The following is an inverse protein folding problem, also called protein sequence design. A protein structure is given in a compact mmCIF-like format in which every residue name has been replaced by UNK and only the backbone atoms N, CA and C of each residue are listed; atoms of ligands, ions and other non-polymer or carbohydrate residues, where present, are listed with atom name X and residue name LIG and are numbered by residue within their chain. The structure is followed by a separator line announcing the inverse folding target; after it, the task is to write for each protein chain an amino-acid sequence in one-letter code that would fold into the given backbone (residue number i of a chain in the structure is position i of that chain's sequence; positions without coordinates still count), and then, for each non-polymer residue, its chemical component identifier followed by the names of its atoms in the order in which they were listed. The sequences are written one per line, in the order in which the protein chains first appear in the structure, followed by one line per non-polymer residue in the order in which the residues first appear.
data_IF_569546266168
#
_entry.id   IF_569546266168
#
_cell.length_a   1.000
_cell.length_b   1.000
_cell.length_c   1.000
_cell.angle_alpha   90.00
_cell.angle_beta   90.00
_cell.angle_gamma   90.00
#
_symmetry.space_group_name_H-M   'P 1'
#
loop_
_entity.id
_entity.type
_entity.pdbx_description
1 polymer ?
#
# COMPACT_ATOMS: atom_id res chain seq x y z
N UNK A 1 23.17 -14.54 1.19
CA UNK A 1 21.75 -14.17 0.42
C UNK A 1 21.87 -15.13 -0.71
N UNK A 2 20.85 -16.05 -1.10
CA UNK A 2 20.91 -16.97 -2.25
C UNK A 2 20.81 -15.82 -3.69
N UNK A 3 21.18 -16.26 -4.61
CA UNK A 3 21.08 -15.74 -5.89
C UNK A 3 19.69 -15.14 -6.12
N UNK A 4 18.74 -14.38 -7.09
CA UNK A 4 17.71 -14.71 -7.31
C UNK A 4 17.80 -13.27 -8.44
N UNK A 5 16.57 -13.59 -9.02
CA UNK A 5 15.92 -12.37 -9.90
C UNK A 5 14.98 -11.82 -10.13
N UNK A 6 14.33 -10.44 -10.00
CA UNK A 6 13.09 -9.69 -9.95
C UNK A 6 12.91 -9.06 -11.43
N UNK A 7 11.90 -9.00 -11.66
CA UNK A 7 11.01 -8.08 -12.27
C UNK A 7 10.44 -6.96 -12.02
N UNK A 8 9.65 -6.84 -10.94
CA UNK A 8 8.55 -6.13 -9.94
C UNK A 8 9.52 -4.68 -9.81
N UNK A 9 8.70 -3.79 -10.52
CA UNK A 9 9.45 -2.66 -10.48
C UNK A 9 9.93 -1.75 -9.18
N UNK A 10 9.17 -2.01 -8.39
CA UNK A 10 9.17 -1.74 -6.89
C UNK A 10 10.35 -2.00 -6.44
N UNK A 11 10.63 -3.80 -6.43
CA UNK A 11 11.67 -4.09 -5.92
C UNK A 11 12.95 -3.91 -6.97
N UNK A 12 13.16 -3.93 -7.86
CA UNK A 12 13.92 -2.75 -9.58
C UNK A 12 14.63 -1.81 -8.53
N UNK A 13 13.41 -1.08 -8.46
CA UNK A 13 13.96 0.65 -7.54
C UNK A 13 14.63 0.27 -5.96
N UNK A 14 14.03 -0.62 -5.33
CA UNK A 14 14.79 -1.10 -4.21
C UNK A 14 16.07 -1.35 -4.43
N UNK A 15 16.54 -2.28 -5.23
CA UNK A 15 17.60 -2.46 -5.47
C UNK A 15 19.11 -2.33 -6.11
N UNK A 16 18.35 -1.06 -7.11
CA UNK A 16 19.00 -0.49 -7.92
C UNK A 16 19.10 0.91 -8.29
N UNK A 17 17.98 1.54 -7.39
CA UNK A 17 17.82 3.42 -7.48
C UNK A 17 16.91 3.22 -8.63
N UNK A 18 16.69 2.76 -9.39
CA UNK A 18 15.87 2.83 -10.88
C UNK A 18 15.02 1.64 -11.27
N UNK A 19 14.40 2.01 -12.12
CA UNK A 19 13.20 0.74 -12.22
C UNK A 19 12.75 1.02 -13.96
N UNK A 20 12.00 0.13 -14.64
CA UNK A 20 11.00 0.24 -16.06
C UNK A 20 10.33 -1.06 -16.35
N UNK A 21 9.46 -0.56 -17.10
CA UNK A 21 8.64 -1.81 -17.45
C UNK A 21 9.77 -3.27 -18.14
N UNK A 22 10.34 -2.91 -18.59
CA UNK A 22 10.80 -3.94 -19.19
C UNK A 22 12.54 -4.07 -18.98
N UNK A 23 12.17 -4.55 -18.10
CA UNK A 23 13.58 -5.29 -17.23
C UNK A 23 13.62 -6.47 -16.22
N UNK A 24 15.00 -7.32 -16.49
CA UNK A 24 15.61 -8.23 -15.55
C UNK A 24 16.18 -7.75 -14.38
N UNK A 25 16.21 -7.97 -12.91
CA UNK A 25 17.08 -7.37 -12.10
C UNK A 25 18.02 -8.65 -11.67
N UNK A 26 19.01 -9.20 -11.69
CA UNK A 26 19.83 -9.94 -11.21
C UNK A 26 20.91 -9.79 -9.73
N UNK A 27 20.34 -10.26 -8.81
CA UNK A 27 21.16 -9.84 -7.96
C UNK A 27 21.87 -11.27 -7.31
N UNK A 28 23.19 -11.38 -6.75
CA UNK A 28 24.37 -12.33 -6.65
C UNK A 28 25.00 -11.11 -5.60
N UNK A 29 24.97 -11.54 -4.11
CA UNK A 29 25.40 -11.31 -2.88
C UNK A 29 25.33 -9.51 -3.52
N UNK A 30 26.76 -8.97 -3.20
CA UNK A 30 26.34 -7.38 -3.36
C UNK A 30 26.63 -6.70 -4.56
N UNK A 31 26.30 -7.70 -5.70
CA UNK A 31 26.42 -7.62 -7.28
C UNK A 31 25.32 -7.18 -7.71
N UNK A 32 24.88 -6.24 -7.96
CA UNK A 32 23.70 -6.66 -9.18
C UNK A 32 23.75 -6.04 -10.54
N UNK A 33 23.05 -7.05 -11.43
CA UNK A 33 23.26 -6.92 -13.31
C UNK A 33 21.84 -6.50 -13.51
N UNK A 34 21.30 -5.01 -13.79
CA UNK A 34 20.41 -4.21 -14.47
C UNK A 34 19.91 -4.83 -15.87
N UNK A 35 19.51 -6.01 -16.62
CA UNK A 35 19.52 -6.19 -18.34
C UNK A 35 18.24 -5.49 -18.22
N UNK A 36 18.02 -4.37 -19.14
CA UNK A 36 17.29 -3.58 -19.86
C UNK A 36 17.60 -3.75 -21.56
N UNK A 37 16.80 -3.25 -22.28
CA UNK A 37 16.88 -2.63 -23.63
C UNK A 37 17.56 -1.01 -23.57
N UNK A 38 17.78 -0.54 -25.25
CA UNK A 38 18.54 0.95 -25.54
C UNK A 38 17.38 1.60 -25.24
N UNK A 39 15.71 1.33 -25.26
CA UNK A 39 15.27 2.74 -24.43
C UNK A 39 15.34 3.14 -23.38
N UNK A 40 15.84 2.26 -22.16
CA UNK A 40 16.37 2.40 -21.18
C UNK A 40 17.38 2.38 -20.57
N UNK A 41 18.42 1.98 -21.34
CA UNK A 41 19.79 1.94 -20.94
C UNK A 41 20.30 2.71 -20.47
N UNK A 42 20.28 4.07 -21.22
CA UNK A 42 20.86 5.68 -20.87
C UNK A 42 20.57 6.04 -19.52
N UNK A 43 19.09 6.36 -19.43
CA UNK A 43 18.49 6.52 -17.78
C UNK A 43 19.16 5.19 -16.82
N UNK A 44 19.00 4.35 -16.54
CA UNK A 44 19.22 2.89 -16.13
C UNK A 44 21.46 2.95 -15.65
N UNK A 45 21.76 3.55 -16.61
CA UNK A 45 23.22 3.85 -16.62
C UNK A 45 23.28 5.23 -15.55
N UNK A 46 22.20 6.26 -15.77
CA UNK A 46 22.76 7.46 -15.02
C UNK A 46 21.58 7.45 -13.47
N UNK A 47 20.96 6.51 -13.27
CA UNK A 47 20.25 6.42 -11.80
C UNK A 47 20.51 5.46 -11.37
N UNK A 48 20.85 4.30 -11.67
CA UNK A 48 21.39 3.01 -11.13
C UNK A 48 22.96 3.33 -10.25
N UNK A 49 21.94 3.00 -8.66
CA UNK A 49 23.59 2.92 -7.60
C UNK A 49 24.47 2.30 -8.14
N UNK A 50 25.97 2.80 -7.81
CA UNK A 50 27.35 2.28 -7.80
C UNK A 50 27.34 0.78 -8.12
N UNK A 51 26.73 -0.07 -7.31
CA UNK A 51 27.00 -1.71 -7.31
C UNK A 51 25.99 -2.27 -8.24
N UNK A 52 25.72 -1.74 -8.95
CA UNK A 52 24.55 -2.29 -10.18
C UNK A 52 25.61 -1.99 -11.90
N UNK A 53 25.36 -3.13 -12.84
CA UNK A 53 26.24 -3.13 -13.70
C UNK A 53 24.70 -3.39 -14.50
N UNK A 54 24.71 -2.45 -15.78
CA UNK A 54 23.65 -2.22 -16.36
C UNK A 54 23.71 -2.78 -18.07
N UNK A 55 22.99 -3.65 -18.35
CA UNK A 55 22.94 -4.85 -19.39
C UNK A 55 22.04 -4.19 -20.53
N UNK A 56 22.68 -4.01 -21.50
CA UNK A 56 21.77 -3.38 -22.65
C UNK A 56 21.62 -4.88 -23.70
N UNK A 57 20.07 -5.03 -23.56
CA UNK A 57 20.19 -6.42 -24.50
C UNK A 57 18.76 -6.52 -25.19
N UNK A 58 19.09 -7.21 -26.21
CA UNK A 58 17.70 -7.74 -26.40
C UNK A 58 16.90 -9.00 -26.42
N UNK A 59 17.79 -9.74 -25.64
CA UNK A 59 17.55 -10.99 -25.05
C UNK A 59 17.75 -11.33 -23.63
N UNK A 60 16.95 -10.80 -22.75
CA UNK A 60 17.25 -10.79 -21.58
C UNK A 60 17.05 -12.54 -21.10
N UNK A 61 17.23 -12.96 -21.48
CA UNK A 61 16.87 -14.73 -20.81
C UNK A 61 18.31 -14.87 -21.42
N UNK A 62 18.94 -14.79 -22.49
CA UNK A 62 20.17 -14.99 -22.93
C UNK A 62 21.34 -14.42 -21.78
N UNK A 63 20.94 -13.43 -22.01
CA UNK A 63 21.71 -11.98 -20.46
C UNK A 63 21.91 -12.75 -19.16
N UNK A 64 20.64 -13.15 -18.64
CA UNK A 64 20.43 -13.82 -17.56
C UNK A 64 21.23 -15.12 -17.37
N UNK A 65 20.97 -15.98 -18.83
CA UNK A 65 22.20 -17.17 -18.60
C UNK A 65 23.28 -16.93 -19.05
N UNK A 66 23.82 -15.43 -19.43
CA UNK A 66 25.29 -15.11 -19.46
C UNK A 66 25.52 -15.14 -17.68
N UNK A 67 25.01 -14.50 -17.04
CA UNK A 67 25.88 -13.93 -15.70
C UNK A 67 25.37 -15.57 -14.52
N UNK A 68 24.63 -15.95 -14.97
CA UNK A 68 24.27 -17.17 -14.33
C UNK A 68 25.72 -18.01 -14.75
N UNK A 69 26.03 -18.35 -16.27
CA UNK A 69 26.99 -19.11 -16.39
C UNK A 69 28.22 -18.52 -15.96
N UNK A 70 29.01 -17.28 -16.00
CA UNK A 70 29.82 -16.66 -15.63
C UNK A 70 30.32 -16.73 -14.30
N UNK A 71 29.03 -16.75 -13.31
CA UNK A 71 29.08 -16.53 -11.80
C UNK A 71 29.14 -18.28 -11.43
N UNK A 72 28.73 -19.34 -12.29
CA UNK A 72 29.01 -20.88 -12.02
C UNK A 72 27.43 -20.51 -10.88
N UNK A 73 26.35 -20.37 -11.08
CA UNK A 73 25.65 -20.19 -10.03
C UNK A 73 25.00 -21.09 -10.15
N UNK A 74 24.52 -22.25 -9.32
CA UNK A 74 24.29 -24.13 -9.01
C UNK A 74 22.57 -23.98 -8.86
N UNK A 75 22.43 -22.75 -8.07
CA UNK A 75 20.45 -22.34 -8.41
C UNK A 75 20.32 -20.59 -8.10
N UNK A 76 19.31 -20.40 -8.62
CA UNK A 76 18.70 -19.02 -8.82
C UNK A 76 17.20 -19.04 -8.48
N UNK A 77 16.74 -18.15 -7.34
CA UNK A 77 15.73 -17.80 -6.94
C UNK A 77 14.52 -16.63 -7.54
N UNK A 78 13.56 -16.98 -7.85
CA UNK A 78 12.21 -15.96 -8.34
C UNK A 78 11.17 -16.11 -7.54
N UNK A 79 10.19 -15.01 -7.88
CA UNK A 79 9.27 -14.81 -7.21
C UNK A 79 8.15 -15.65 -8.35
N UNK A 80 7.13 -16.73 -7.84
CA UNK A 80 6.36 -17.18 -9.28
C UNK A 80 5.27 -16.44 -9.82
N UNK A 81 4.59 -15.01 -9.00
CA UNK A 81 3.67 -14.12 -9.53
C UNK A 81 4.49 -13.25 -10.47
N UNK A 82 5.39 -12.80 -10.57
CA UNK A 82 6.07 -12.07 -11.66
C UNK A 82 5.93 -12.88 -12.72
N UNK A 83 6.17 -14.07 -13.22
CA UNK A 83 6.32 -14.97 -14.15
C UNK A 83 5.16 -15.25 -15.37
N UNK A 84 4.35 -15.14 -16.38
CA UNK A 84 3.85 -15.64 -17.08
C UNK A 84 4.25 -17.51 -17.58
N UNK A 85 3.16 -18.01 -17.65
CA UNK A 85 3.52 -19.85 -18.23
C UNK A 85 4.97 -19.47 -19.04
N UNK A 86 4.45 -19.08 -20.18
CA UNK A 86 5.56 -18.91 -21.45
C UNK A 86 7.09 -18.69 -20.69
N UNK A 87 7.05 -17.35 -20.37
CA UNK A 87 8.36 -16.74 -19.92
C UNK A 87 9.06 -17.89 -18.49
N UNK A 88 8.18 -18.34 -18.17
CA UNK A 88 9.03 -19.73 -16.98
C UNK A 88 9.23 -20.66 -17.71
N UNK A 89 8.51 -21.37 -18.77
CA UNK A 89 8.98 -22.15 -19.27
C UNK A 89 10.27 -22.20 -20.09
N UNK A 90 10.63 -21.52 -20.93
CA UNK A 90 11.55 -20.53 -21.29
C UNK A 90 12.73 -20.30 -20.59
N UNK A 91 12.64 -19.96 -19.44
CA UNK A 91 13.63 -19.85 -18.39
C UNK A 91 14.03 -21.28 -17.87
N UNK A 92 12.97 -21.80 -17.64
CA UNK A 92 13.13 -23.37 -17.15
C UNK A 92 14.15 -24.23 -18.29
N UNK A 93 14.15 -24.18 -18.77
CA UNK A 93 14.49 -25.12 -20.07
C UNK A 93 15.82 -24.65 -20.51
N UNK A 94 15.86 -22.93 -20.39
CA UNK A 94 17.57 -22.15 -20.53
C UNK A 94 18.37 -22.52 -19.48
N UNK A 95 18.04 -22.73 -18.04
CA UNK A 95 18.80 -22.93 -17.27
C UNK A 95 19.19 -24.18 -17.01
N UNK A 96 18.28 -25.21 -17.40
CA UNK A 96 18.40 -26.64 -16.98
C UNK A 96 19.59 -27.19 -18.31
N UNK A 97 19.99 -26.24 -19.21
CA UNK A 97 21.32 -26.72 -20.39
C UNK A 97 22.56 -26.08 -19.12
N UNK A 98 22.47 -25.65 -18.69
CA UNK A 98 23.77 -25.27 -17.53
C UNK A 98 23.25 -25.71 -16.06
N UNK A 99 22.50 -26.85 -16.28
CA UNK A 99 22.26 -27.71 -15.23
C UNK A 99 22.31 -26.09 -13.55
N UNK A 100 21.37 -24.86 -13.94
CA UNK A 100 21.54 -24.40 -12.47
C UNK A 100 19.52 -24.19 -11.93
N UNK A 101 19.71 -24.71 -11.17
CA UNK A 101 18.27 -24.77 -10.62
C UNK A 101 17.48 -24.00 -10.17
N UNK A 102 16.09 -23.67 -10.98
CA UNK A 102 15.20 -22.29 -10.37
C UNK A 102 14.04 -22.72 -9.48
N UNK A 103 14.63 -21.83 -8.04
CA UNK A 103 13.98 -21.95 -7.07
C UNK A 103 12.90 -20.85 -6.89
N UNK A 104 11.70 -21.46 -6.99
CA UNK A 104 10.52 -20.87 -6.41
C UNK A 104 10.28 -20.54 -5.22
N UNK A 105 10.29 -19.39 -4.71
CA UNK A 105 9.70 -18.61 -3.41
C UNK A 105 8.76 -17.75 -3.48
N UNK A 106 7.49 -17.44 -3.35
CA UNK A 106 6.57 -16.37 -3.59
C UNK A 106 6.27 -15.75 -2.51
N UNK A 107 6.36 -14.06 -3.27
CA UNK A 107 6.49 -12.71 -2.63
C UNK A 107 7.88 -12.67 -1.39
N UNK A 108 9.08 -13.40 -2.00
CA UNK A 108 10.38 -13.30 -1.49
C UNK A 108 10.72 -11.89 -1.41
N UNK A 109 10.74 -11.19 -2.84
CA UNK A 109 11.08 -9.67 -3.30
C UNK A 109 10.27 -8.96 -1.78
N UNK A 110 8.93 -9.14 -1.34
CA UNK A 110 8.77 -8.22 -0.21
C UNK A 110 9.22 -8.64 1.06
N UNK A 111 9.26 -9.76 1.50
CA UNK A 111 10.51 -9.99 2.94
C UNK A 111 11.83 -9.03 3.00
N UNK A 112 12.40 -8.90 1.72
CA UNK A 112 13.60 -7.90 1.41
C UNK A 112 13.54 -6.71 2.30
N UNK A 113 11.88 -5.91 1.74
CA UNK A 113 11.42 -4.55 2.22
C UNK A 113 10.63 -4.48 3.14
N UNK A 114 10.37 -5.54 3.74
CA UNK A 114 9.27 -5.59 5.22
C UNK A 114 9.60 -4.77 6.45
N UNK A 115 11.45 -4.79 6.92
CA UNK A 115 11.42 -4.00 7.54
C UNK A 115 12.57 -3.00 7.09
N UNK A 116 12.02 -2.15 6.96
CA UNK A 116 11.97 -0.48 6.80
C UNK A 116 13.66 0.31 7.52
N UNK A 117 14.29 0.59 6.54
CA UNK A 117 15.08 1.48 7.22
C UNK A 117 14.48 2.87 7.71
N UNK A 118 15.82 3.65 8.64
CA UNK A 118 15.19 4.79 8.98
C UNK A 118 15.31 5.65 8.00
N UNK A 119 15.44 5.86 6.37
CA UNK A 119 15.48 6.56 5.39
C UNK A 119 14.21 6.36 4.67
N UNK A 120 13.64 5.06 4.98
CA UNK A 120 12.50 4.89 4.19
C UNK A 120 10.99 5.38 4.96
N UNK A 121 11.53 4.84 6.21
CA UNK A 121 10.23 5.72 7.51
C UNK A 121 10.18 6.80 7.36
N UNK A 122 11.67 7.75 7.09
CA UNK A 122 10.83 9.36 6.70
C UNK A 122 10.67 9.89 5.73
N UNK A 123 10.33 8.94 4.49
CA UNK A 123 9.78 8.97 3.37
C UNK A 123 8.72 8.70 3.23
N UNK A 124 8.31 7.77 3.78
CA UNK A 124 6.89 7.56 4.21
C UNK A 124 5.99 8.65 5.19
N UNK A 125 6.91 8.43 6.78
CA UNK A 125 6.43 10.20 7.26
C UNK A 125 6.09 11.40 6.18
N UNK A 126 7.22 11.05 5.86
CA UNK A 126 6.47 12.69 4.88
C UNK A 126 5.73 12.16 3.66
N UNK A 127 5.12 11.13 2.98
CA UNK A 127 4.33 11.33 2.56
C UNK A 127 2.95 10.78 3.15
N UNK A 128 2.92 10.56 4.25
CA UNK A 128 1.25 10.46 5.05
C UNK A 128 1.46 11.86 5.39
N UNK A 129 2.52 12.98 5.92
CA UNK A 129 2.49 14.36 6.46
C UNK A 129 1.60 15.01 5.27
N UNK A 130 2.39 14.63 3.81
CA UNK A 130 2.03 14.99 2.48
C UNK A 130 0.19 15.20 2.50
N UNK A 131 -0.06 13.80 2.62
CA UNK A 131 -1.78 12.94 2.29
C UNK A 131 -2.43 13.85 3.84
N UNK A 132 -2.08 14.30 4.73
CA UNK A 132 -2.88 14.43 5.95
C UNK A 132 -3.35 16.14 5.17
N UNK A 133 -2.29 16.85 4.91
CA UNK A 133 -2.61 18.26 4.54
C UNK A 133 -3.27 18.04 3.13
N UNK A 134 -3.13 17.02 2.29
CA UNK A 134 -4.19 17.21 1.35
C UNK A 134 -5.53 17.13 2.00
N UNK A 135 -5.81 15.89 2.49
CA UNK A 135 -6.83 15.74 3.64
C UNK A 135 -7.60 17.13 3.61
N UNK A 136 -6.61 17.86 4.69
CA UNK A 136 -7.42 19.13 5.07
C UNK A 136 -7.99 20.17 3.90
N UNK A 137 -6.82 20.21 2.95
CA UNK A 137 -7.47 21.16 1.89
C UNK A 137 -8.37 20.87 1.32
N UNK A 138 -8.61 19.46 1.35
CA UNK A 138 -9.90 18.52 0.48
C UNK A 138 -11.25 18.76 1.52
N UNK A 139 -10.90 19.02 2.46
CA UNK A 139 -12.36 18.92 3.40
C UNK A 139 -13.07 20.38 3.21
N UNK A 140 -11.87 21.50 3.35
CA UNK A 140 -11.80 22.84 3.20
C UNK A 140 -12.83 23.42 1.28
N UNK A 141 -12.33 22.58 0.70
CA UNK A 141 -12.88 22.37 -0.55
C UNK A 141 -14.18 22.02 -0.73
N UNK A 142 -14.66 21.09 -0.19
CA UNK A 142 -16.21 20.18 -0.23
C UNK A 142 -17.00 21.48 0.47
N UNK A 143 -16.73 21.90 1.65
CA UNK A 143 -17.33 23.15 2.44
C UNK A 143 -17.94 24.03 2.00
N UNK A 144 -16.62 24.77 0.75
CA UNK A 144 -17.25 25.56 -0.04
C UNK A 144 -18.07 25.70 -1.06
N UNK A 145 -18.16 24.19 -1.85
CA UNK A 145 -18.73 23.59 -3.15
C UNK A 145 -19.83 22.93 -2.25
N UNK A 146 -20.17 22.46 -1.69
CA UNK A 146 -21.33 22.00 -0.48
C UNK A 146 -22.47 22.38 -1.28
N UNK A 147 -23.11 23.81 -1.36
CA UNK A 147 -24.44 23.94 -1.70
C UNK A 147 -24.83 23.77 -3.15
N UNK A 148 -23.52 23.49 -3.75
CA UNK A 148 -23.62 22.82 -5.41
C UNK A 148 -24.08 21.18 -5.60
N UNK A 149 -23.84 20.57 -4.53
CA UNK A 149 -24.55 19.39 -4.69
C UNK A 149 -23.30 18.47 -5.23
N UNK A 150 -22.49 18.31 -4.98
CA UNK A 150 -21.64 17.85 -6.20
C UNK A 150 -21.50 15.82 -5.92
N UNK A 151 -21.18 15.63 -7.58
CA UNK A 151 -21.52 14.00 -7.07
C UNK A 151 -20.03 13.37 -6.52
N UNK A 152 -20.20 12.02 -6.46
CA UNK A 152 -19.05 11.29 -6.01
C UNK A 152 -17.89 11.67 -7.16
N UNK A 153 -18.48 11.33 -8.31
CA UNK A 153 -17.18 11.41 -9.11
C UNK A 153 -16.61 12.75 -9.46
N UNK A 154 -17.35 13.84 -9.47
CA UNK A 154 -17.24 15.27 -9.44
C UNK A 154 -15.71 15.49 -8.09
N UNK A 155 -16.05 14.88 -7.06
CA UNK A 155 -15.34 14.57 -5.74
C UNK A 155 -14.35 14.24 -5.79
N UNK A 156 -14.34 12.95 -6.18
CA UNK A 156 -13.42 11.96 -6.67
C UNK A 156 -12.26 12.63 -7.58
N UNK A 157 -12.39 13.21 -8.69
CA UNK A 157 -11.59 14.50 -9.58
C UNK A 157 -11.07 14.92 -8.80
N UNK A 158 -11.92 15.99 -8.52
CA UNK A 158 -11.47 17.15 -7.33
C UNK A 158 -10.32 16.60 -6.33
N UNK A 159 -10.69 15.23 -6.12
CA UNK A 159 -9.14 14.89 -4.95
C UNK A 159 -8.48 14.43 -5.14
N UNK A 160 -8.41 13.74 -6.37
CA UNK A 160 -7.00 13.79 -7.56
C UNK A 160 -6.40 14.49 -7.55
N UNK A 161 -7.21 15.74 -8.03
CA UNK A 161 -5.97 16.82 -8.30
C UNK A 161 -5.01 17.46 -6.88
N UNK A 162 -6.24 17.71 -6.29
CA UNK A 162 -5.78 18.17 -4.46
C UNK A 162 -4.57 17.48 -4.13
N UNK A 163 -4.77 16.05 -4.14
CA UNK A 163 -3.89 15.18 -3.94
C UNK A 163 -2.32 14.83 -4.43
N UNK A 164 -2.57 15.16 -5.72
CA UNK A 164 -1.32 15.27 -6.53
C UNK A 164 -1.00 16.86 -6.72
N UNK A 165 -1.44 17.77 -5.77
CA UNK A 165 -0.71 19.09 -5.76
C UNK A 165 -0.87 19.20 -7.51
N UNK A 166 -1.98 19.73 -7.86
CA UNK A 166 -2.05 19.38 -9.83
C UNK A 166 -0.50 19.04 -10.20
N UNK A 167 -0.29 17.31 -9.76
CA UNK A 167 0.34 16.69 -10.96
C UNK A 167 2.01 16.95 -10.23
N UNK A 168 2.58 17.03 -8.46
CA UNK A 168 3.18 17.38 -8.44
C UNK A 168 3.74 16.12 -7.42
N UNK A 169 2.78 15.51 -7.49
CA UNK A 169 2.82 14.15 -6.59
C UNK A 169 2.33 13.08 -7.53
N UNK A 170 2.71 11.57 -7.36
CA UNK A 170 1.66 10.80 -7.59
C UNK A 170 0.61 10.05 -6.95
N UNK A 171 -0.46 9.55 -7.05
CA UNK A 171 -0.50 8.94 -5.65
C UNK A 171 -0.99 7.13 -5.26
N UNK A 172 -0.94 7.36 -4.21
CA UNK A 172 -0.55 5.72 -4.05
C UNK A 172 -1.55 4.56 -4.44
N UNK A 173 -2.90 5.20 -4.81
CA UNK A 173 -3.85 4.34 -5.97
C UNK A 173 -5.16 5.44 -5.96
N UNK A 174 -5.90 4.96 -6.77
CA UNK A 174 -7.39 5.97 -7.16
C UNK A 174 -8.10 5.99 -5.68
N UNK A 175 -8.14 7.40 -5.65
CA UNK A 175 -8.95 7.94 -4.03
C UNK A 175 -10.23 6.76 -3.94
N UNK A 176 -10.80 6.77 -2.55
CA UNK A 176 -11.91 6.35 -2.86
C UNK A 176 -12.81 7.54 -1.78
N UNK A 177 -14.07 7.46 -2.71
CA UNK A 177 -14.84 8.74 -2.28
C UNK A 177 -16.58 7.94 -1.91
N UNK A 178 -17.08 7.59 -0.66
CA UNK A 178 -18.22 6.70 -0.56
C UNK A 178 -19.41 7.81 0.42
N UNK A 179 -20.41 8.18 -0.30
CA UNK A 179 -21.71 9.28 0.53
C UNK A 179 -22.39 8.15 0.80
N UNK A 180 -22.78 8.27 1.91
CA UNK A 180 -24.02 7.17 2.60
C UNK A 180 -23.66 6.12 2.09
N UNK A 181 -24.53 5.10 1.41
CA UNK A 181 -25.09 3.91 1.46
C UNK A 181 -23.79 3.50 0.32
N UNK A 182 -23.47 4.32 -0.74
CA UNK A 182 -22.22 3.81 -1.58
C UNK A 182 -21.09 3.32 -0.34
N UNK A 183 -21.00 4.25 0.61
CA UNK A 183 -19.60 4.17 1.31
C UNK A 183 -19.91 3.41 2.28
N UNK A 184 -21.31 2.07 1.96
CA UNK A 184 -21.10 0.84 2.37
C UNK A 184 -20.45 -0.37 1.83
N UNK A 185 -19.38 0.16 0.94
CA UNK A 185 -18.98 -0.97 -0.02
C UNK A 185 -17.48 -0.45 0.70
N UNK A 186 -16.73 -1.38 0.99
CA UNK A 186 -15.08 -1.06 0.94
C UNK A 186 -14.15 -0.23 0.14
N UNK A 187 -14.32 -0.66 -1.52
CA UNK A 187 -13.96 -0.33 -2.58
C UNK A 187 -15.23 0.14 -3.68
N UNK A 188 -15.67 1.12 -2.83
CA UNK A 188 -16.73 2.03 -3.66
C UNK A 188 -16.76 2.57 -4.78
N UNK A 189 -17.02 2.67 -5.72
CA UNK A 189 -16.79 3.12 -7.29
C UNK A 189 -17.50 4.47 -7.23
N UNK A 190 -16.69 5.69 -7.68
CA UNK A 190 -17.94 6.89 -7.57
C UNK A 190 -18.94 6.57 -8.78
N UNK A 191 -19.67 7.59 -8.24
CA UNK A 191 -21.05 7.45 -8.98
C UNK A 191 -21.79 9.29 -9.26
N UNK A 192 -22.26 9.40 -10.34
CA UNK A 192 -22.55 10.35 -10.71
C UNK A 192 -24.04 10.50 -9.99
N UNK A 193 -24.58 9.32 -9.54
CA UNK A 193 -26.31 9.38 -8.77
C UNK A 193 -25.92 9.88 -7.37
N UNK A 194 -24.74 9.62 -6.80
CA UNK A 194 -24.54 10.19 -5.27
C UNK A 194 -24.37 11.51 -5.15
N UNK A 195 -24.73 12.22 -4.68
CA UNK A 195 -24.65 14.07 -4.49
C UNK A 195 -24.51 14.01 -3.15
N UNK A 196 -23.45 14.80 -2.61
CA UNK A 196 -23.57 15.21 -1.52
C UNK A 196 -24.20 16.38 -0.81
N UNK A 197 -24.85 15.80 0.49
CA UNK A 197 -25.85 16.83 1.11
C UNK A 197 -25.33 16.83 2.16
N UNK A 198 -25.42 18.61 3.00
CA UNK A 198 -25.69 18.60 4.79
C UNK A 198 -25.91 17.59 5.12
N UNK A 199 -25.24 17.23 6.51
CA UNK A 199 -25.38 16.16 7.14
C UNK A 199 -25.23 14.60 6.88
N UNK A 200 -24.94 14.66 5.19
CA UNK A 200 -24.30 13.29 5.02
C UNK A 200 -23.04 12.46 5.82
N UNK A 201 -22.71 11.49 5.62
CA UNK A 201 -21.93 10.81 6.13
C UNK A 201 -20.67 10.69 4.98
N UNK A 202 -19.47 11.23 5.00
CA UNK A 202 -18.75 10.89 3.91
C UNK A 202 -17.37 9.81 4.49
N UNK A 203 -17.29 8.89 3.50
CA UNK A 203 -15.80 8.18 3.87
C UNK A 203 -14.93 8.25 2.54
N UNK A 204 -13.58 8.66 3.17
CA UNK A 204 -12.70 9.52 1.89
C UNK A 204 -11.52 8.71 2.12
N UNK A 205 -10.94 7.88 1.54
CA UNK A 205 -9.63 7.12 1.78
C UNK A 205 -8.71 7.01 0.40
N UNK A 206 -7.76 7.76 0.61
CA UNK A 206 -6.55 8.18 0.08
C UNK A 206 -5.03 8.27 0.15
N UNK A 207 -4.36 7.69 -0.79
CA UNK A 207 -2.98 7.92 -0.73
C UNK A 207 -1.96 9.03 -1.60
N UNK A 208 -0.51 9.42 -0.76
CA UNK A 208 0.39 10.04 -2.08
C UNK A 208 1.09 9.12 -1.64
N UNK A 209 2.52 9.10 -2.64
CA UNK A 209 3.71 9.03 -2.93
C UNK A 209 4.41 10.15 -2.96
N UNK A 210 5.47 10.00 -2.26
CA UNK A 210 6.36 10.65 -2.29
C UNK A 210 7.95 9.99 -2.40
N UNK A 211 8.35 10.55 -3.53
CA UNK A 211 9.39 9.52 -3.60
C UNK A 211 9.33 8.24 -3.87
N UNK A 212 8.85 7.78 -4.60
CA UNK A 212 7.55 6.16 -4.72
C UNK A 212 7.51 5.86 -3.62
N UNK A 213 7.47 5.96 -2.28
CA UNK A 213 7.04 5.91 -1.10
C UNK A 213 5.85 5.98 -0.75
N UNK A 214 4.70 5.20 -0.85
CA UNK A 214 3.34 5.54 -0.48
C UNK A 214 2.94 5.90 1.09
N UNK A 215 2.16 6.62 0.96
CA UNK A 215 1.26 6.87 2.55
C UNK A 215 -0.24 6.10 2.06
N UNK A 216 -0.81 6.06 3.20
CA UNK A 216 -2.33 5.82 3.63
C UNK A 216 -2.73 6.28 4.51
N UNK A 217 -4.66 6.52 4.22
CA UNK A 217 -5.05 7.04 5.45
C UNK A 217 -6.40 7.14 4.66
N UNK A 218 -7.46 6.31 5.72
CA UNK A 218 -8.98 6.58 5.42
C UNK A 218 -9.43 7.20 6.59
N UNK A 219 -10.67 8.14 6.48
CA UNK A 219 -11.45 8.75 7.51
C UNK A 219 -12.86 9.10 7.38
N UNK A 220 -13.67 8.63 8.18
CA UNK A 220 -14.99 8.93 7.74
C UNK A 220 -15.48 10.27 8.52
N UNK A 221 -16.33 11.35 7.94
CA UNK A 221 -16.52 12.70 8.30
C UNK A 221 -18.39 12.74 7.72
N UNK A 222 -18.51 13.50 9.35
CA UNK A 222 -19.61 14.60 9.11
C UNK A 222 -19.41 15.38 8.08
N UNK A 223 -20.68 15.48 7.16
CA UNK A 223 -20.74 16.36 5.86
C UNK A 223 -21.57 18.06 6.46
N UNK A 224 -21.03 18.96 6.36
CA UNK A 224 -20.99 20.38 6.94
C UNK A 224 -20.42 21.18 6.52
N UNK A 225 -20.67 22.45 6.74
CA UNK A 225 -20.07 24.09 6.92
C UNK A 225 -18.72 23.93 7.21
N UNK A 226 -18.23 22.96 8.88
CA UNK A 226 -17.10 23.35 9.24
C UNK A 226 -16.33 21.49 9.14
N UNK A 227 -16.94 20.83 8.29
CA UNK A 227 -16.51 19.27 8.51
C UNK A 227 -14.66 19.68 7.80
N UNK A 228 -14.52 18.49 8.45
CA UNK A 228 -13.07 18.01 8.84
C UNK A 228 -12.74 16.61 8.73
N UNK A 229 -11.99 16.11 8.20
CA UNK A 229 -11.01 14.59 8.67
C UNK A 229 -10.52 14.50 9.95
N UNK A 230 -10.33 15.10 10.76
CA UNK A 230 -10.03 14.78 12.25
C UNK A 230 -10.87 13.38 12.97
N UNK A 231 -10.46 12.23 13.59
CA UNK A 231 -10.84 11.92 14.32
C UNK A 231 -12.08 11.55 15.08
N UNK A 232 -12.36 13.24 15.61
CA UNK A 232 -13.17 13.51 16.78
C UNK A 232 -13.93 14.18 15.10
N UNK A 233 -15.48 13.29 15.38
CA UNK A 233 -16.52 13.64 14.77
C UNK A 233 -17.97 13.59 15.26
N UNK A 234 -18.93 14.65 14.86
CA UNK A 234 -20.26 15.22 15.51
C UNK A 234 -20.82 14.88 14.33
N UNK A 235 -21.86 13.56 14.66
CA UNK A 235 -22.93 13.49 13.19
C UNK A 235 -24.35 13.70 14.32
N UNK A 236 -25.07 13.99 13.36
CA UNK A 236 -26.64 14.39 13.63
C UNK A 236 -27.44 12.88 13.88
N UNK A 237 -26.86 12.35 13.25
CA UNK A 237 -27.54 10.69 13.26
C UNK A 237 -26.99 9.62 14.55
N UNK A 238 -28.03 9.60 15.31
CA UNK A 238 -27.19 8.66 16.15
C UNK A 238 -26.70 7.03 16.28
N UNK A 239 -27.21 6.52 14.98
CA UNK A 239 -26.78 5.33 14.73
C UNK A 239 -24.84 5.74 13.92
N UNK A 240 -24.96 6.94 13.01
CA UNK A 240 -23.79 7.47 12.07
C UNK A 240 -22.86 7.56 14.06
N UNK A 241 -22.98 8.23 14.78
CA UNK A 241 -22.26 8.20 15.95
C UNK A 241 -21.71 6.80 16.53
N UNK A 242 -22.76 5.99 17.02
CA UNK A 242 -22.71 4.80 17.32
C UNK A 242 -21.39 3.88 16.66
N UNK A 243 -21.90 3.47 15.60
CA UNK A 243 -21.14 3.15 14.62
C UNK A 243 -19.20 3.68 14.37
N UNK A 244 -19.15 5.13 14.51
CA UNK A 244 -17.75 5.81 14.43
C UNK A 244 -17.40 5.69 16.05
N UNK A 245 -17.81 5.58 16.55
CA UNK A 245 -16.75 5.77 18.18
C UNK A 245 -16.64 3.98 18.44
N UNK A 246 -17.33 3.20 17.90
CA UNK A 246 -17.15 1.91 18.04
C UNK A 246 -15.75 1.48 16.98
N UNK A 247 -15.66 1.94 15.76
CA UNK A 247 -14.46 1.47 14.92
C UNK A 247 -13.73 2.08 15.22
N UNK A 248 -13.41 3.56 15.91
CA UNK A 248 -12.62 4.46 16.12
C UNK A 248 -11.56 3.71 17.64
N UNK A 249 -12.37 3.23 18.24
CA UNK A 249 -12.17 2.65 19.45
C UNK A 249 -11.24 1.02 19.18
N UNK A 250 -11.81 0.87 17.89
CA UNK A 250 -11.41 -0.74 18.06
C UNK A 250 -9.86 -0.24 17.44
N UNK A 251 -9.76 0.69 16.38
CA UNK A 251 -8.76 1.18 15.81
C UNK A 251 -7.36 1.75 16.87
N UNK A 252 -7.98 2.11 17.79
CA UNK A 252 -6.96 3.40 19.13
C UNK A 252 -6.99 2.16 19.83
N UNK A 253 -7.42 0.95 20.11
CA UNK A 253 -7.22 -0.21 20.65
C UNK A 253 -6.13 -0.99 20.08
N UNK A 254 -6.19 -1.75 18.96
CA UNK A 254 -5.57 -2.27 18.29
C UNK A 254 -3.53 -1.70 17.90
N UNK A 255 -3.64 -0.29 17.50
CA UNK A 255 -2.90 0.65 17.91
C UNK A 255 -2.26 0.88 19.19
N UNK A 256 -3.25 0.83 20.12
CA UNK A 256 -2.50 0.64 21.64
C UNK A 256 -1.19 -0.98 22.03
N UNK A 257 -2.38 -1.29 21.68
CA UNK A 257 -1.79 -2.50 21.92
C UNK A 257 -0.85 -4.01 21.34
N UNK A 258 -0.89 -3.41 19.92
CA UNK A 258 0.39 -3.94 18.77
C UNK A 258 1.83 -3.86 19.80
N UNK A 259 2.24 -4.59 19.57
CA UNK A 259 3.55 -4.80 19.95
C UNK A 259 4.35 -5.92 18.99
N UNK A 260 5.62 -5.66 18.96
CA UNK A 260 6.78 -6.80 18.38
C UNK A 260 6.61 -7.66 18.71
N UNK A 261 6.83 -8.67 17.78
CA UNK A 261 6.74 -10.17 18.76
C UNK A 261 5.35 -10.60 18.27
N UNK A 262 4.63 -10.05 18.36
CA UNK A 262 2.88 -10.36 18.01
C UNK A 262 2.96 -10.91 16.47
N UNK A 263 1.72 -11.88 16.22
CA UNK A 263 1.55 -12.17 14.49
C UNK A 263 0.46 -11.00 14.21
N UNK A 264 0.71 -10.81 12.80
CA UNK A 264 -0.33 -10.38 12.05
C UNK A 264 -1.68 -10.49 12.82
N UNK A 265 -2.45 -11.60 13.00
CA UNK A 265 -3.28 -12.03 13.08
C UNK A 265 -3.90 -11.46 14.83
N UNK A 266 -3.00 -12.00 15.85
CA UNK A 266 -3.28 -11.09 17.17
C UNK A 266 -3.59 -9.84 17.04
N UNK A 267 -3.40 -9.05 16.10
CA UNK A 267 -3.58 -7.75 15.90
C UNK A 267 -4.57 -7.51 15.72
N UNK A 268 -4.92 -8.24 14.51
CA UNK A 268 -6.35 -8.09 13.72
C UNK A 268 -7.55 -8.73 15.13
N UNK A 269 -7.65 -9.49 15.86
CA UNK A 269 -7.95 -10.35 16.73
C UNK A 269 -8.82 -9.24 18.24
N UNK A 270 -7.42 -8.29 17.84
CA UNK A 270 -7.71 -6.74 18.97
C UNK A 270 -9.19 -6.35 18.02
N UNK A 271 -8.83 -5.33 17.13
CA UNK A 271 -9.81 -4.82 16.08
C UNK A 271 -11.08 -5.27 16.61
N UNK A 272 -11.20 -6.60 15.62
CA UNK A 272 -11.99 -7.51 15.27
C UNK A 272 -13.11 -7.79 16.82
N UNK A 273 -12.16 -8.08 17.80
CA UNK A 273 -12.89 -8.79 19.08
C UNK A 273 -13.79 -7.13 19.75
N UNK A 274 -13.19 -5.81 19.25
CA UNK A 274 -13.74 -4.92 19.70
C UNK A 274 -15.48 -4.61 18.91
N UNK A 275 -15.31 -4.59 17.70
CA UNK A 275 -15.82 -4.75 16.92
C UNK A 275 -17.65 -5.96 16.91
N UNK A 276 -16.90 -7.08 17.42
CA UNK A 276 -17.97 -8.27 17.26
C UNK A 276 -18.52 -8.17 18.65
N UNK A 277 -17.81 -8.15 19.66
CA UNK A 277 -18.29 -7.45 21.29
C UNK A 277 -19.48 -6.16 21.11
N UNK A 278 -19.50 -5.38 20.27
CA UNK A 278 -20.22 -4.55 19.90
C UNK A 278 -21.33 -5.02 19.09
N UNK A 279 -21.91 -6.42 18.41
CA UNK A 279 -22.63 -7.11 17.33
C UNK A 279 -22.19 -6.51 16.17
N UNK A 280 -21.48 -6.16 15.88
CA UNK A 280 -21.24 -5.39 14.18
C UNK A 280 -20.51 -6.93 13.70
N UNK A 281 -19.63 -7.75 14.25
CA UNK A 281 -18.31 -8.65 13.16
C UNK A 281 -18.96 -9.28 12.27
N UNK A 282 -20.16 -9.46 11.81
CA UNK A 282 -20.37 -9.66 10.57
C UNK A 282 -20.23 -8.66 9.29
N UNK A 283 -20.47 -7.48 10.01
CA UNK A 283 -20.01 -6.49 9.07
C UNK A 283 -18.46 -5.98 8.84
N UNK A 284 -17.60 -6.37 9.68
CA UNK A 284 -16.31 -6.35 8.82
C UNK A 284 -15.60 -6.78 8.74
N UNK A 285 -15.71 -6.88 7.48
CA UNK A 285 -15.47 -7.51 6.07
C UNK A 285 -13.91 -7.90 5.22
N UNK A 286 -13.18 -7.11 6.12
CA UNK A 286 -11.83 -7.12 5.09
C UNK A 286 -10.81 -7.49 6.43
N UNK A 287 -9.42 -7.15 5.92
CA UNK A 287 -8.42 -7.63 6.66
C UNK A 287 -8.13 -6.04 7.63
N UNK A 288 -7.43 -6.23 8.95
CA UNK A 288 -7.24 -4.91 9.85
C UNK A 288 -6.61 -3.72 9.27
N UNK A 289 -5.61 -4.42 7.98
CA UNK A 289 -4.12 -3.95 7.51
C UNK A 289 -3.35 -4.80 7.18
N UNK A 290 -2.41 -3.77 6.51
CA UNK A 290 -1.44 -4.37 5.56
C UNK A 290 -0.04 -3.21 5.38
N UNK A 291 1.14 -4.26 5.37
CA UNK A 291 2.38 -3.24 4.96
C UNK A 291 2.41 -2.43 4.05
N UNK A 292 2.87 -0.67 3.96
CA UNK A 292 3.02 0.19 3.47
C UNK A 292 4.74 0.31 3.11
N UNK A 293 5.06 1.00 1.83
CA UNK A 293 6.30 0.71 1.28
C UNK A 293 6.41 1.68 -0.25
N UNK A 294 6.57 0.85 -0.74
CA UNK A 294 7.25 1.23 -2.20
C UNK A 294 5.61 0.97 -3.01
N UNK A 295 5.18 -0.48 -2.53
CA UNK A 295 3.81 -0.59 -2.77
C UNK A 295 2.97 -0.45 -1.88
N UNK A 296 1.61 -0.05 -2.38
CA UNK A 296 0.29 0.35 -1.71
C UNK A 296 0.13 -0.75 -0.68
N UNK A 297 0.29 -1.91 -0.98
CA UNK A 297 -0.35 -3.19 -0.43
C UNK A 297 1.38 -4.47 -0.48
N UNK A 298 1.84 -4.12 0.59
CA UNK A 298 3.02 -5.46 0.51
C UNK A 298 3.14 -6.08 2.25
N UNK A 299 4.08 -6.84 2.34
CA UNK A 299 4.24 -7.61 3.82
C UNK A 299 4.90 -6.13 4.84
N UNK A 300 4.40 -6.71 6.21
CA UNK A 300 3.09 -7.63 6.95
C UNK A 300 1.36 -7.54 6.37
N UNK A 301 1.11 -8.34 6.73
CA UNK A 301 -0.76 -8.38 6.64
C UNK A 301 -0.80 -8.45 7.81
N UNK A 302 -2.10 -7.74 7.61
CA UNK A 302 -2.57 -7.48 9.48
C UNK A 302 -4.40 -8.30 9.37
N UNK A 303 -4.32 -9.83 9.78
CA UNK A 303 -5.29 -10.49 9.12
C UNK A 303 -5.61 -11.48 9.95
N UNK A 304 -7.23 -11.76 10.00
CA UNK A 304 -7.26 -13.51 10.48
C UNK A 304 -6.66 -14.99 10.56
N UNK A 305 -5.68 -14.81 9.19
CA UNK A 305 -5.12 -15.67 8.97
C UNK A 305 -3.49 -15.48 9.09
N UNK A 306 -3.14 -14.11 9.02
CA UNK A 306 -1.79 -14.04 9.02
C UNK A 306 -0.85 -14.37 10.27
N UNK A 307 0.08 -15.20 10.13
CA UNK A 307 1.29 -15.75 10.75
C UNK A 307 2.71 -14.37 10.62
N UNK A 308 2.47 -13.98 10.01
CA UNK A 308 3.87 -12.52 9.64
C UNK A 308 3.72 -11.98 11.18
N UNK A 309 5.39 -12.12 11.57
CA UNK A 309 5.81 -11.86 12.70
C UNK A 309 6.03 -9.75 12.61
N UNK A 310 5.79 -9.35 13.53
CA UNK A 310 6.07 -7.75 13.78
C UNK A 310 6.97 -7.52 14.27
N UNK A 311 7.48 -7.05 13.72
CA UNK A 311 9.03 -6.41 13.90
C UNK A 311 9.30 -4.89 14.15
N UNK A 312 10.14 -4.61 14.79
CA UNK A 312 10.81 -3.27 14.76
C UNK A 312 10.96 -2.93 13.27
N UNK A 313 10.65 -1.59 13.25
CA UNK A 313 11.06 -0.96 11.51
C UNK A 313 9.86 -1.24 10.62
N UNK A 314 9.04 -2.42 11.02
CA UNK A 314 7.97 -2.42 10.30
C UNK A 314 7.11 -1.31 10.16
N UNK A 315 5.84 -1.04 9.16
CA UNK A 315 5.22 0.19 8.86
C UNK A 315 4.25 -0.46 8.00
N UNK A 316 2.82 -0.40 8.75
CA UNK A 316 1.86 -1.02 8.25
C UNK A 316 0.60 0.17 8.44
N UNK A 317 -0.72 -0.52 8.29
CA UNK A 317 -2.02 0.00 8.19
C UNK A 317 -2.69 -0.65 9.39
N UNK A 318 -3.56 0.42 9.98
CA UNK A 318 -4.61 0.19 11.28
C UNK A 318 -6.06 0.63 10.54
N UNK A 319 -6.94 0.03 10.32
CA UNK A 319 -7.84 0.07 9.18
C UNK A 319 -9.30 -0.27 9.41
N UNK A 320 -9.94 -0.91 10.34
CA UNK A 320 -10.87 -1.37 10.80
C UNK A 320 -12.11 -0.07 10.26
N UNK A 321 -13.20 -1.16 9.92
CA UNK A 321 -14.39 -0.83 9.30
C UNK A 321 -15.38 -1.59 9.90
N UNK A 322 -17.05 -0.86 9.66
CA UNK A 322 -18.15 -1.22 9.68
C UNK A 322 -19.28 -0.96 8.70
N UNK A 323 -19.87 -1.88 7.33
CA UNK A 323 -19.98 -1.65 6.23
C UNK A 323 -21.42 -2.03 6.39
N UNK A 324 -22.46 -1.19 7.10
CA UNK A 324 -23.87 -1.72 7.21
C UNK A 324 -24.74 -1.50 5.60
N UNK A 325 -24.94 -3.02 4.74
CA UNK A 325 -25.42 -2.84 3.20
C UNK A 325 -26.92 -1.77 3.25
N UNK A 326 -26.69 -0.76 2.19
CA UNK A 326 -27.92 -0.05 1.93
C UNK A 326 -27.75 1.09 2.92
N UNK A 327 -26.97 1.47 3.87
CA UNK A 327 -27.19 2.36 4.74
C UNK A 327 -25.59 3.53 4.81
N UNK A 328 -24.33 2.95 5.37
CA UNK A 328 -23.30 3.29 5.36
C UNK A 328 -22.00 2.93 5.73
N UNK A 329 -21.15 2.96 5.32
CA UNK A 329 -19.70 2.36 6.05
C UNK A 329 -18.95 3.75 7.17
N UNK A 330 -17.97 3.51 7.10
CA UNK A 330 -17.41 3.73 8.45
C UNK A 330 -15.85 2.77 8.76
N UNK A 331 -14.80 3.61 8.23
CA UNK A 331 -13.18 3.38 8.50
C UNK A 331 -12.56 4.42 8.76
N UNK A 332 -11.82 3.85 9.61
CA UNK A 332 -10.21 4.70 10.49
C UNK A 332 -9.61 4.47 10.03
N UNK A 333 -8.02 4.90 9.59
CA UNK A 333 -6.84 4.34 9.28
C UNK A 333 -5.62 5.34 9.49
N UNK A 334 -5.08 4.57 10.12
CA UNK A 334 -3.71 5.13 10.02
C UNK A 334 -2.35 4.36 9.80
N UNK A 335 -1.18 4.77 9.33
CA UNK A 335 -0.35 4.26 9.47
C UNK A 335 0.07 4.13 10.80
N UNK A 336 1.15 2.82 10.86
CA UNK A 336 1.66 3.11 12.50
C UNK A 336 3.11 2.26 11.78
N UNK A 337 4.44 3.18 12.49
CA UNK A 337 5.69 2.31 12.23
C UNK A 337 5.92 1.72 13.73
N UNK A 338 6.36 0.35 13.64
CA UNK A 338 6.79 -0.24 15.08
C UNK A 338 8.28 0.26 15.27
N UNK A 339 8.40 0.55 16.56
CA UNK A 339 9.78 1.19 17.50
C UNK A 339 9.38 1.11 18.37
N UNK A 340 10.86 0.38 18.88
CA UNK A 340 11.02 0.01 20.26
C UNK A 340 9.83 -0.70 20.92
N UNK A 341 9.42 -1.49 19.76
CA UNK A 341 8.21 -2.65 20.35
C UNK A 341 7.05 -2.33 20.52
N UNK A 342 6.64 -1.23 20.18
CA UNK A 342 5.36 -0.50 20.57
C UNK A 342 4.60 0.12 18.46
N UNK A 343 3.48 0.29 18.75
CA UNK A 343 3.19 0.98 17.90
C UNK A 343 2.46 2.49 17.55
N UNK A 344 3.97 3.09 16.71
CA UNK A 344 3.64 4.60 16.88
C UNK A 344 2.81 5.41 15.61
N UNK A 345 2.00 6.17 15.74
CA UNK A 345 1.74 6.72 14.44
C UNK A 345 2.19 7.85 13.58
N UNK A 346 2.29 7.49 11.95
CA UNK A 346 3.03 8.32 11.31
C UNK A 346 2.63 9.56 11.49
#
# INVERSE_FOLDING_TARGET
MQPYFILDENTQYYECGFSCDNAIVVRVEEARFFITDSRYTLEAKQFCNKHTEVIDSNDFIQSLLGIVSRLKLKQIVFNPQELNVAMYEKILSSLSTIKCELISKPNFHQQLRICKSEKEIALIATSQKLNKQAFKAFAKHIAKILKQAPSEKELHYQAKQILSDFGKYDLSFDPIVGINENGAKPHALPSNQCVLKKNDILLFDAGIQYKRYCSDMTRTAAVGKDMHFGKRQKFKNKLHSKIYDIVLKAQEKAISKARSGMSGKEIDAIARAEIEKSGYGKYFVHSTGHGVGLDIHELPRISRLSEDRIEDNMVFSIEPGIYLPNEFGVRIEDLVVMKNGRAEIL
#
